data_IF_940292465257
#
_entry.id   IF_940292465257
#
_cell.length_a   1.000
_cell.length_b   1.000
_cell.length_c   1.000
_cell.angle_alpha   90.00
_cell.angle_beta   90.00
_cell.angle_gamma   90.00
#
_symmetry.space_group_name_H-M   'P 1'
#
loop_
_entity.id
_entity.type
_entity.pdbx_description
1 polymer ?
#
# COMPACT_ATOMS: atom_id res chain seq x y z
N UNK A 1 40.95 -2.07 -8.16
CA UNK A 1 40.86 -2.20 -6.78
C UNK A 1 40.29 -3.28 -6.52
N UNK A 2 40.85 -4.73 -5.77
CA UNK A 2 40.11 -6.02 -5.27
C UNK A 2 39.13 -5.69 -4.48
N UNK A 3 37.73 -6.20 -4.34
CA UNK A 3 36.80 -6.18 -4.24
C UNK A 3 36.86 -7.31 -2.47
N UNK A 4 36.61 -6.29 -1.53
CA UNK A 4 36.67 -6.96 -0.29
C UNK A 4 35.38 -7.81 -0.42
N UNK A 5 36.04 -9.06 -0.05
CA UNK A 5 34.98 -10.21 0.58
C UNK A 5 33.50 -10.03 1.25
N UNK A 6 33.00 -10.07 0.13
CA UNK A 6 31.43 -9.73 0.80
C UNK A 6 30.75 -10.83 1.76
N UNK A 7 31.49 -10.14 3.24
CA UNK A 7 31.19 -11.14 4.28
C UNK A 7 30.55 -10.21 5.37
N UNK A 8 29.00 -9.97 5.09
CA UNK A 8 28.20 -8.99 6.02
C UNK A 8 28.09 -9.56 7.59
N UNK A 9 28.22 -9.03 7.98
CA UNK A 9 27.59 -10.27 9.51
C UNK A 9 25.95 -10.28 9.15
N UNK A 10 25.23 -11.15 9.30
CA UNK A 10 23.71 -11.56 8.89
C UNK A 10 23.41 -11.36 9.97
N UNK A 11 22.01 -10.54 9.90
CA UNK A 11 20.96 -10.11 10.99
C UNK A 11 20.03 -9.32 10.29
N UNK A 12 19.19 -9.47 11.11
CA UNK A 12 17.66 -8.71 10.73
C UNK A 12 17.69 -7.35 11.32
N UNK A 13 17.03 -6.37 10.54
CA UNK A 13 16.79 -5.41 11.23
C UNK A 13 15.64 -4.51 11.12
N UNK A 14 14.72 -3.89 12.08
CA UNK A 14 13.61 -3.60 11.77
C UNK A 14 14.01 -1.90 12.03
N UNK A 15 13.06 -1.79 10.93
CA UNK A 15 12.92 0.03 10.33
C UNK A 15 11.38 0.92 10.48
N UNK A 16 11.38 1.65 11.66
CA UNK A 16 10.19 2.24 11.65
C UNK A 16 10.82 3.42 10.28
N UNK A 17 9.53 2.93 9.08
CA UNK A 17 10.35 3.68 7.92
C UNK A 17 9.09 4.96 7.62
N UNK A 18 9.93 6.30 7.14
CA UNK A 18 9.58 7.20 7.21
C UNK A 18 8.80 7.41 6.27
N UNK A 19 7.73 8.28 5.81
CA UNK A 19 6.80 8.65 4.40
C UNK A 19 7.67 9.37 3.47
N UNK A 20 7.26 9.12 2.64
CA UNK A 20 7.46 9.20 0.89
C UNK A 20 9.13 8.93 1.07
N UNK A 21 9.21 7.84 0.98
CA UNK A 21 10.53 6.91 0.62
C UNK A 21 10.05 5.71 0.84
N UNK A 22 10.11 5.19 -0.77
CA UNK A 22 10.16 3.63 -0.73
C UNK A 22 10.47 2.39 -0.11
N UNK A 23 10.30 1.22 0.13
CA UNK A 23 10.53 0.70 0.65
C UNK A 23 12.26 0.21 -0.11
N UNK A 24 12.31 0.39 -1.35
CA UNK A 24 13.25 0.09 -1.87
C UNK A 24 15.00 1.13 -1.71
N UNK A 25 14.72 2.53 -1.57
CA UNK A 25 15.28 3.38 -0.85
C UNK A 25 16.13 3.26 0.75
N UNK A 26 14.95 2.72 1.26
CA UNK A 26 15.34 1.92 2.72
C UNK A 26 16.77 0.79 2.72
N UNK A 27 16.61 0.22 1.57
CA UNK A 27 17.43 -0.95 1.34
C UNK A 27 18.13 -0.62 0.67
N UNK A 28 18.47 0.46 0.03
CA UNK A 28 19.64 0.99 -0.91
C UNK A 28 20.58 1.64 0.44
N UNK A 29 19.88 2.73 1.20
CA UNK A 29 20.37 2.73 2.18
C UNK A 29 21.11 2.00 3.26
N UNK A 30 20.47 0.99 3.66
CA UNK A 30 21.04 -0.19 4.31
C UNK A 30 22.36 -1.15 3.39
N UNK A 31 22.74 -1.02 2.40
CA UNK A 31 23.23 -1.84 1.43
C UNK A 31 24.63 -0.69 1.22
N UNK A 32 24.29 0.51 1.63
CA UNK A 32 25.25 1.97 1.99
C UNK A 32 25.95 1.38 3.08
N UNK A 33 25.35 1.58 4.10
CA UNK A 33 25.59 1.32 6.01
C UNK A 33 26.53 0.07 6.31
N UNK A 34 25.76 -1.23 5.96
CA UNK A 34 26.44 -2.55 6.07
C UNK A 34 27.33 -3.18 4.86
N UNK A 35 27.57 -2.06 4.49
CA UNK A 35 28.78 -1.78 3.18
C UNK A 35 28.70 -3.28 2.36
N UNK A 36 27.59 -4.09 1.70
CA UNK A 36 26.96 -5.22 1.09
C UNK A 36 26.06 -5.13 0.42
N UNK A 37 25.93 -5.81 -0.97
CA UNK A 37 24.59 -5.65 -1.82
C UNK A 37 23.38 -6.77 -1.19
N UNK A 38 23.94 -7.63 -0.50
CA UNK A 38 23.36 -8.32 0.10
C UNK A 38 21.71 -8.41 1.28
N UNK A 39 21.10 -7.05 1.14
CA UNK A 39 20.04 -6.67 1.64
C UNK A 39 18.67 -6.58 1.16
N UNK A 40 17.84 -7.10 1.58
CA UNK A 40 16.39 -7.21 0.94
C UNK A 40 15.38 -6.86 2.29
N UNK A 41 14.25 -6.96 1.71
CA UNK A 41 12.66 -6.84 2.73
C UNK A 41 12.32 -7.96 2.75
N UNK A 42 10.96 -7.81 4.26
CA UNK A 42 10.01 -8.90 4.36
C UNK A 42 8.65 -8.52 3.73
N UNK A 43 8.57 -7.21 3.40
CA UNK A 43 7.58 -6.92 2.88
C UNK A 43 7.42 -5.25 2.33
N UNK A 44 6.49 -4.83 1.39
CA UNK A 44 6.16 -3.76 0.69
C UNK A 44 5.64 -2.88 1.94
N UNK A 45 6.33 -1.45 1.76
CA UNK A 45 5.46 -0.71 2.31
C UNK A 45 5.41 0.57 1.27
N UNK A 46 4.22 1.40 0.82
CA UNK A 46 3.65 1.92 -0.36
C UNK A 46 4.53 3.40 0.22
N UNK A 47 5.10 4.58 -0.67
CA UNK A 47 5.78 5.64 -0.54
C UNK A 47 5.14 6.69 1.11
N UNK A 48 3.93 6.94 0.76
CA UNK A 48 3.10 7.78 1.77
C UNK A 48 3.13 6.24 3.50
N UNK A 49 3.30 5.31 3.28
CA UNK A 49 2.83 4.61 4.68
C UNK A 49 4.20 4.84 5.24
N UNK A 50 3.99 4.93 6.59
CA UNK A 50 4.96 4.69 7.90
C UNK A 50 4.95 3.22 8.53
N UNK A 51 6.08 2.97 9.05
CA UNK A 51 6.14 1.81 10.14
C UNK A 51 6.95 0.82 9.89
N UNK A 52 6.62 -0.37 10.22
CA UNK A 52 7.72 -1.74 10.49
C UNK A 52 7.55 -2.26 9.18
N UNK A 53 9.24 -1.87 8.61
CA UNK A 53 9.87 -2.35 7.69
C UNK A 53 11.82 -3.70 7.86
N UNK A 54 10.76 -4.75 8.36
CA UNK A 54 11.81 -5.47 8.30
C UNK A 54 12.16 -5.83 7.27
N UNK A 55 14.20 -5.75 7.35
CA UNK A 55 15.40 -6.00 6.54
C UNK A 55 16.48 -7.26 7.09
N UNK A 56 16.81 -8.01 5.92
CA UNK A 56 17.56 -8.73 6.18
C UNK A 56 18.89 -8.46 5.34
N UNK A 57 19.75 -8.88 6.33
CA UNK A 57 21.15 -8.36 5.80
C UNK A 57 22.18 -10.06 5.48
N UNK A 58 22.84 -9.91 4.56
CA UNK A 58 23.86 -10.99 4.47
C UNK A 58 23.11 -12.24 4.47
N UNK A 59 23.68 -13.56 4.79
CA UNK A 59 22.20 -14.63 4.82
C UNK A 59 21.41 -14.90 5.52
N UNK A 60 21.21 -13.87 6.09
CA UNK A 60 19.67 -13.55 6.89
C UNK A 60 18.64 -12.93 6.27
N UNK A 61 19.01 -12.41 4.93
CA UNK A 61 17.99 -12.33 3.94
C UNK A 61 17.07 -13.52 3.06
N UNK A 62 17.42 -14.58 3.67
CA UNK A 62 16.98 -16.43 3.58
C UNK A 62 15.36 -16.39 4.85
N UNK A 63 15.68 -15.32 5.77
CA UNK A 63 14.66 -15.59 6.87
C UNK A 63 13.03 -14.59 6.98
N UNK A 64 13.65 -13.90 5.59
CA UNK A 64 12.42 -13.03 5.09
C UNK A 64 10.88 -13.28 5.11
N UNK A 65 11.15 -14.79 3.92
CA UNK A 65 10.21 -15.89 3.94
C UNK A 65 9.11 -15.96 5.15
N UNK A 66 10.01 -16.31 5.78
CA UNK A 66 9.37 -16.81 7.56
C UNK A 66 8.08 -15.21 7.72
N UNK A 67 9.16 -13.74 7.72
CA UNK A 67 8.54 -12.63 8.07
C UNK A 67 7.19 -12.57 7.50
N UNK A 68 7.78 -12.66 5.63
CA UNK A 68 6.57 -12.25 5.15
C UNK A 68 5.28 -12.74 5.01
N UNK A 69 5.39 -13.88 6.01
CA UNK A 69 3.92 -15.20 6.32
C UNK A 69 3.27 -14.97 7.18
N UNK A 70 3.98 -14.19 8.06
CA UNK A 70 2.90 -13.40 9.60
C UNK A 70 1.76 -12.80 9.24
N UNK A 71 0.80 -12.59 9.84
CA UNK A 71 0.00 -11.44 10.04
C UNK A 71 0.41 -9.79 10.37
N UNK A 72 0.22 -9.18 9.59
CA UNK A 72 0.21 -7.63 10.03
C UNK A 72 -0.68 -6.63 10.35
N UNK A 73 -0.20 -5.93 11.23
CA UNK A 73 -1.50 -4.76 10.96
C UNK A 73 -1.01 -3.79 10.86
N UNK A 74 -2.40 -3.04 10.94
CA UNK A 74 -2.23 -2.09 9.76
C UNK A 74 -3.29 -0.24 10.51
N UNK A 75 -2.70 0.65 10.68
CA UNK A 75 -3.88 1.67 10.99
C UNK A 75 -3.83 2.53 9.64
N UNK A 76 -5.08 3.04 9.00
CA UNK A 76 -5.40 3.66 8.36
C UNK A 76 -6.59 4.52 8.30
N UNK A 77 -6.32 5.80 7.81
CA UNK A 77 -7.47 6.73 7.60
C UNK A 77 -7.79 6.94 6.53
N UNK A 78 -9.77 6.44 6.18
CA UNK A 78 -9.69 6.67 4.71
C UNK A 78 -10.39 8.17 4.56
N UNK A 79 -10.73 8.24 3.33
CA UNK A 79 -11.47 9.51 3.13
C UNK A 79 -12.45 8.78 2.32
N UNK A 80 -14.12 8.52 2.50
CA UNK A 80 -15.04 8.08 1.97
C UNK A 80 -15.24 9.79 0.52
N UNK A 81 -16.16 9.03 -0.23
CA UNK A 81 -16.62 10.11 -1.38
C UNK A 81 -15.62 10.66 -2.59
N UNK A 82 -14.29 10.29 -2.24
CA UNK A 82 -13.59 10.38 -3.41
C UNK A 82 -13.36 9.16 -3.80
N UNK A 83 -12.61 9.11 -5.07
CA UNK A 83 -11.81 7.65 -5.87
C UNK A 83 -10.57 8.66 -6.64
N UNK A 84 -9.54 7.71 -6.43
CA UNK A 84 -8.44 8.06 -6.90
C UNK A 84 -7.97 6.89 -7.88
N UNK A 85 -6.73 7.56 -8.80
CA UNK A 85 -6.31 6.24 -9.54
C UNK A 85 -5.25 5.01 -8.69
N UNK A 86 -4.82 5.53 -7.79
CA UNK A 86 -3.80 5.40 -6.75
C UNK A 86 -4.77 4.13 -5.72
N UNK A 87 -6.14 4.01 -5.59
CA UNK A 87 -6.71 4.45 -4.48
C UNK A 87 -5.96 4.36 -3.18
N UNK A 88 -5.20 5.71 -3.13
CA UNK A 88 -4.52 6.17 -2.07
C UNK A 88 -4.55 7.57 -2.10
N UNK A 89 -3.88 8.85 -1.10
CA UNK A 89 -3.92 9.93 -0.76
C UNK A 89 -2.86 10.09 -2.24
N UNK A 90 -1.82 9.48 -2.50
CA UNK A 90 -0.86 10.58 -3.83
C UNK A 90 -1.58 10.25 -4.45
N UNK A 91 -2.35 9.82 -5.35
CA UNK A 91 -3.12 9.77 -6.11
C UNK A 91 -4.17 10.83 -7.22
N UNK A 92 -4.13 10.98 -7.96
CA UNK A 92 -4.92 12.17 -8.56
C UNK A 92 -6.54 11.83 -8.34
N UNK A 93 -7.44 12.27 -7.78
CA UNK A 93 -8.79 12.52 -7.68
C UNK A 93 -9.40 11.85 -9.15
N UNK A 94 -10.27 10.95 -9.15
CA UNK A 94 -10.82 10.33 -10.21
C UNK A 94 -12.74 10.57 -10.64
N UNK A 95 -12.56 10.54 -9.28
CA UNK A 95 -14.33 11.33 -8.69
C UNK A 95 -14.17 11.64 -7.54
N UNK A 96 -15.64 12.50 -7.59
CA UNK A 96 -16.06 13.13 -6.15
C UNK A 96 -16.92 12.89 -5.87
N UNK A 97 -17.99 11.77 -5.61
CA UNK A 97 -19.55 11.87 -5.37
C UNK A 97 -19.99 12.79 -4.04
N UNK A 98 -18.63 12.96 -2.96
CA UNK A 98 -19.12 12.94 -1.91
C UNK A 98 -19.87 11.83 -1.19
N UNK A 99 -19.94 12.08 0.55
CA UNK A 99 -20.61 11.03 0.95
C UNK A 99 -21.63 11.61 2.83
N UNK A 100 -22.68 10.91 1.96
CA UNK A 100 -23.50 11.83 3.26
C UNK A 100 -23.28 11.06 4.34
N UNK A 101 -23.77 11.55 5.45
CA UNK A 101 -23.58 11.22 6.88
C UNK A 101 -23.02 9.54 7.27
N UNK A 102 -22.08 8.89 7.64
CA UNK A 102 -22.34 7.99 7.77
C UNK A 102 -22.06 7.58 9.53
N UNK A 103 -23.30 7.08 9.44
CA UNK A 103 -23.23 6.53 11.23
C UNK A 103 -22.41 5.04 11.20
N UNK A 104 -21.86 4.86 12.56
CA UNK A 104 -21.17 3.77 13.15
C UNK A 104 -21.87 2.43 12.69
N UNK A 105 -23.06 2.67 11.83
CA UNK A 105 -24.28 1.19 12.77
C UNK A 105 -23.87 0.87 10.60
N UNK A 106 -23.29 2.37 9.40
CA UNK A 106 -23.90 1.73 8.35
C UNK A 106 -22.25 1.44 8.16
N UNK A 107 -20.89 2.30 9.21
CA UNK A 107 -19.87 1.56 8.67
C UNK A 107 -19.67 -0.05 9.01
N UNK A 108 -20.49 -0.13 10.03
CA UNK A 108 -20.22 -1.48 10.64
C UNK A 108 -21.03 -2.58 10.09
N UNK A 109 -21.87 -2.24 9.36
CA UNK A 109 -22.87 -3.14 8.45
C UNK A 109 -22.10 -3.55 7.14
N UNK A 110 -21.58 -2.39 6.59
CA UNK A 110 -19.98 -2.86 5.12
C UNK A 110 -19.05 -3.37 5.56
N UNK A 111 -18.26 -3.04 7.15
CA UNK A 111 -17.44 -4.19 7.59
C UNK A 111 -17.39 -5.06 8.08
N UNK A 112 -18.56 -5.45 8.79
CA UNK A 112 -19.20 -6.60 8.52
C UNK A 112 -18.74 -7.89 7.94
N UNK A 113 -19.27 -8.17 6.43
CA UNK A 113 -18.74 -9.54 5.66
C UNK A 113 -17.34 -8.99 4.73
N UNK A 114 -16.31 -8.26 5.33
CA UNK A 114 -14.58 -7.59 4.89
C UNK A 114 -14.19 -8.91 6.33
N UNK A 115 -14.83 -9.18 7.47
CA UNK A 115 -14.02 -9.93 8.78
C UNK A 115 -13.99 -11.84 8.24
N UNK A 116 -13.25 -11.97 8.29
CA UNK A 116 -13.03 -13.17 8.30
C UNK A 116 -12.31 -13.92 6.41
N UNK A 117 -12.36 -14.64 6.17
CA UNK A 117 -12.45 -15.63 4.64
C UNK A 117 -12.69 -14.41 3.68
N UNK A 118 -11.95 -13.73 2.69
CA UNK A 118 -12.78 -12.77 1.47
C UNK A 118 -11.84 -12.99 0.52
N UNK A 119 -12.34 -13.07 -0.92
CA UNK A 119 -11.86 -13.22 -1.83
C UNK A 119 -11.50 -11.19 -2.42
N UNK A 120 -10.32 -11.13 -2.48
CA UNK A 120 -9.67 -9.41 -3.06
C UNK A 120 -9.40 -9.62 -4.29
N UNK A 121 -9.67 -8.78 -5.03
CA UNK A 121 -8.93 -8.39 -6.58
C UNK A 121 -8.13 -7.26 -5.77
N UNK A 122 -6.57 -7.44 -6.28
CA UNK A 122 -5.61 -6.49 -5.87
C UNK A 122 -5.63 -5.11 -7.08
N UNK A 123 -5.16 -4.36 -6.55
CA UNK A 123 -5.07 -2.95 -7.20
C UNK A 123 -4.39 -3.31 -7.94
N UNK A 124 -4.54 -2.48 -9.78
CA UNK A 124 -3.37 -2.40 -10.41
C UNK A 124 -2.34 -1.74 -10.59
N UNK A 125 -2.31 -1.22 -9.96
CA UNK A 125 -0.71 -0.32 -9.08
C UNK A 125 0.05 -1.24 -7.70
N UNK A 126 -0.47 -2.56 -7.84
CA UNK A 126 0.44 -3.39 -7.03
C UNK A 126 1.88 -4.42 -7.60
N UNK A 127 2.46 -4.88 -7.10
CA UNK A 127 4.11 -5.67 -7.70
C UNK A 127 4.05 -6.78 -8.09
N UNK A 128 2.50 -7.45 -7.96
CA UNK A 128 1.80 -8.59 -8.72
C UNK A 128 2.59 -8.24 -10.47
N UNK A 129 2.57 -9.61 -10.76
CA UNK A 129 3.37 -10.30 -12.01
C UNK A 129 2.07 -10.96 -12.46
N UNK A 130 2.02 -10.17 -13.50
CA UNK A 130 0.61 -10.89 -14.47
C UNK A 130 1.54 -11.31 -16.25
N UNK A 131 1.26 -13.05 -16.40
CA UNK A 131 2.57 -13.19 -17.62
C UNK A 131 3.96 -12.81 -17.26
N UNK A 132 4.52 -12.68 -16.21
CA UNK A 132 6.09 -12.53 -16.28
C UNK A 132 6.19 -10.67 -15.86
N UNK A 133 5.41 -9.94 -16.27
CA UNK A 133 5.46 -8.28 -16.22
C UNK A 133 4.73 -7.60 -14.75
N UNK A 134 4.96 -7.25 -14.38
CA UNK A 134 4.67 -6.56 -13.10
C UNK A 134 3.27 -5.71 -13.50
N UNK A 135 1.91 -5.84 -12.86
CA UNK A 135 0.97 -5.19 -13.13
C UNK A 135 0.60 -3.77 -13.69
N UNK A 136 1.27 -2.84 -12.45
CA UNK A 136 1.70 -1.80 -12.62
C UNK A 136 2.34 -0.65 -13.72
N UNK A 137 3.77 -1.67 -14.38
CA UNK A 137 4.48 -1.21 -15.74
C UNK A 137 3.12 -1.37 -17.20
N UNK A 138 2.13 -2.89 -16.74
CA UNK A 138 1.18 -2.94 -18.15
C UNK A 138 0.22 -1.36 -17.66
N UNK A 139 -0.62 -1.34 -16.77
CA UNK A 139 -1.31 -0.34 -16.18
C UNK A 139 -0.69 1.42 -16.57
N UNK A 140 0.55 1.59 -16.61
CA UNK A 140 0.96 2.59 -16.98
C UNK A 140 1.31 2.79 -18.54
N UNK A 141 0.92 1.62 -19.19
CA UNK A 141 0.88 0.99 -21.06
C UNK A 141 -0.01 1.41 -21.60
N UNK A 142 -0.99 1.72 -20.59
CA UNK A 142 -2.33 2.05 -20.77
C UNK A 142 -3.44 0.77 -21.02
N UNK A 143 -2.72 -0.79 -20.83
CA UNK A 143 -3.34 -2.08 -20.76
C UNK A 143 -4.40 -2.33 -20.21
N UNK A 144 -5.23 -2.35 -20.10
CA UNK A 144 -6.61 -3.01 -18.95
C UNK A 144 -5.88 -4.46 -18.42
N UNK A 145 -5.37 -4.38 -16.95
CA UNK A 145 -5.32 -5.96 -16.71
C UNK A 145 -6.35 -6.12 -15.61
N UNK A 146 -6.83 -7.35 -16.04
CA UNK A 146 -7.74 -8.19 -15.13
C UNK A 146 -6.90 -8.77 -14.03
N UNK A 147 -7.15 -8.49 -12.58
CA UNK A 147 -6.29 -9.67 -11.78
C UNK A 147 -7.12 -10.31 -10.73
N UNK A 148 -7.03 -11.43 -11.47
CA UNK A 148 -7.60 -12.90 -10.31
C UNK A 148 -7.92 -12.47 -8.94
N UNK A 149 -9.41 -12.28 -8.54
CA UNK A 149 -9.18 -12.51 -6.99
C UNK A 149 -8.23 -13.66 -6.42
N UNK A 150 -8.02 -13.22 -4.63
CA UNK A 150 -7.09 -14.26 -3.85
C UNK A 150 -7.65 -14.25 -2.90
N UNK A 151 -7.46 -15.41 -1.63
CA UNK A 151 -7.83 -15.42 -0.34
C UNK A 151 -7.21 -14.56 0.29
N UNK A 152 -8.03 -13.78 1.23
CA UNK A 152 -7.51 -12.88 2.35
C UNK A 152 -8.34 -13.34 3.62
N UNK A 153 -7.36 -13.17 4.51
CA UNK A 153 -7.99 -13.73 5.83
C UNK A 153 -7.67 -12.45 6.80
N UNK A 154 -9.02 -11.54 7.29
CA UNK A 154 -8.88 -10.37 7.92
C UNK A 154 -9.41 -10.65 9.50
N UNK A 155 -8.42 -10.96 10.01
CA UNK A 155 -9.05 -11.70 11.22
C UNK A 155 -9.83 -10.02 12.52
N UNK A 156 -9.13 -9.41 12.37
CA UNK A 156 -9.68 -8.26 13.21
C UNK A 156 -10.31 -6.68 11.84
N UNK A 157 -11.24 -6.16 11.94
CA UNK A 157 -11.41 -4.75 11.74
C UNK A 157 -12.30 -3.85 12.18
N UNK A 158 -11.78 -2.81 12.84
CA UNK A 158 -12.17 -1.84 13.70
C UNK A 158 -12.35 -0.34 13.23
N UNK A 159 -12.83 -0.21 13.66
CA UNK A 159 -13.57 1.59 13.54
C UNK A 159 -12.81 2.20 14.79
N UNK A 160 -11.79 2.95 14.43
CA UNK A 160 -10.98 3.38 15.51
C UNK A 160 -11.79 4.98 16.10
N UNK A 161 -11.74 5.45 15.28
CA UNK A 161 -12.89 7.16 15.57
C UNK A 161 -13.88 7.23 14.61
N UNK A 162 -15.40 8.04 15.20
CA UNK A 162 -16.42 8.28 14.08
C UNK A 162 -15.91 9.64 12.68
N UNK A 163 -16.59 9.37 11.99
CA UNK A 163 -16.31 9.70 10.99
C UNK A 163 -16.36 11.54 11.47
N UNK A 164 -15.22 12.08 10.49
CA UNK A 164 -14.97 13.22 10.71
C UNK A 164 -15.81 13.73 9.24
N UNK A 165 -16.64 15.32 9.27
CA UNK A 165 -16.64 16.23 8.00
C UNK A 165 -15.26 16.73 7.23
N UNK A 166 -15.28 16.43 6.07
CA UNK A 166 -14.07 17.09 5.42
C UNK A 166 -14.73 17.60 3.65
N UNK A 167 -13.75 18.56 3.69
CA UNK A 167 -14.21 19.10 2.77
C UNK A 167 -12.56 19.26 1.34
N UNK A 168 -13.17 18.70 0.26
CA UNK A 168 -11.81 18.52 -0.66
C UNK A 168 -12.27 19.67 -1.51
N UNK A 169 -11.30 20.14 -2.46
CA UNK A 169 -11.15 21.30 -3.60
C UNK A 169 -10.51 20.23 -4.58
N UNK A 170 -11.48 19.79 -5.97
CA UNK A 170 -10.69 19.80 -7.30
C UNK A 170 -10.87 20.53 -7.72
N UNK A 171 -9.42 20.97 -8.67
CA UNK A 171 -9.30 21.37 -9.45
C UNK A 171 -10.41 20.83 -11.09
N UNK A 172 -11.31 21.76 -11.19
CA UNK A 172 -11.85 20.79 -12.84
C UNK A 172 -10.85 20.29 -13.80
N UNK A 173 -10.88 18.84 -14.08
CA UNK A 173 -10.38 18.25 -14.86
C UNK A 173 -10.54 18.75 -16.25
N UNK A 174 -9.88 19.20 -17.41
CA UNK A 174 -10.41 19.94 -18.52
C UNK A 174 -11.43 18.90 -19.34
N UNK A 175 -12.86 19.69 -19.65
CA UNK A 175 -13.88 19.44 -20.25
C UNK A 175 -14.04 18.21 -20.70
N UNK A 176 -14.88 17.28 -19.73
CA UNK A 176 -15.55 15.56 -20.69
C UNK A 176 -16.02 15.43 -19.19
N UNK A 177 -15.82 15.14 -17.97
CA UNK A 177 -16.54 14.64 -17.16
C UNK A 177 -17.19 15.23 -16.00
N UNK A 178 -18.99 15.54 -16.01
CA UNK A 178 -19.11 16.19 -15.50
C UNK A 178 -19.32 16.05 -13.96
N UNK A 179 -18.61 16.34 -13.10
CA UNK A 179 -18.98 16.39 -11.61
C UNK A 179 -20.36 17.43 -11.36
N UNK A 180 -21.42 16.73 -10.69
CA UNK A 180 -22.50 17.61 -10.53
C UNK A 180 -21.80 18.57 -9.58
N UNK A 181 -22.59 20.16 -10.05
CA UNK A 181 -21.89 21.44 -8.90
C UNK A 181 -22.39 21.34 -7.39
N UNK A 182 -21.97 21.16 -6.35
CA UNK A 182 -22.29 21.10 -4.89
C UNK A 182 -21.24 21.17 -4.08
N UNK A 183 -21.80 21.70 -3.05
CA UNK A 183 -20.80 21.35 -1.82
C UNK A 183 -20.46 19.80 -1.49
N UNK A 184 -19.41 19.26 -1.60
CA UNK A 184 -19.27 17.80 -1.30
C UNK A 184 -19.03 17.84 0.07
N UNK A 185 -20.18 17.38 0.88
CA UNK A 185 -19.76 16.98 2.29
C UNK A 185 -19.67 15.64 2.23
#
# INVERSE_FOLDING_TARGET
MARRPDNPRPGLVVIDKPAGMTSHDVVSRVRRLAHTRKVGHGGTLDPMATGVLVLGIGKATKLLTWVSGHSKEYRATIRFGISTNTDDAEGVATAAKGCACLSEADLEAVLAPLRGDIMQVPTTVSAIKVNGKRAYALARAGQDVELAARPVHISRLEVLAPPREAQAHIDEAGEGAACPPGPVR
#
